data_IF_700764030384
#
_entry.id   IF_700764030384
#
_cell.length_a   1.000
_cell.length_b   1.000
_cell.length_c   1.000
_cell.angle_alpha   90.00
_cell.angle_beta   90.00
_cell.angle_gamma   90.00
#
_symmetry.space_group_name_H-M   'P 1'
#
loop_
_entity.id
_entity.type
_entity.pdbx_description
1 polymer ?
#
# COMPACT_ATOMS: atom_id res chain seq x y z
N UNK A 1 1.48 1.39 -19.45
CA UNK A 1 0.53 2.86 -19.08
C UNK A 1 -1.27 3.37 -19.80
N UNK A 2 -1.86 2.80 -18.99
CA UNK A 2 -3.32 3.01 -19.12
C UNK A 2 -4.23 4.17 -19.12
N UNK A 3 -3.42 5.74 -19.23
CA UNK A 3 -3.86 6.71 -19.28
C UNK A 3 -4.97 6.79 -20.17
N UNK A 4 -6.24 6.80 -20.76
CA UNK A 4 -7.15 7.38 -21.10
C UNK A 4 -6.86 8.47 -22.64
N UNK A 5 -6.67 7.73 -23.88
CA UNK A 5 -6.02 8.80 -25.08
C UNK A 5 -7.06 10.04 -25.07
N UNK A 6 -6.95 11.08 -25.01
CA UNK A 6 -8.19 11.92 -25.29
C UNK A 6 -8.38 12.12 -27.07
N UNK A 7 -7.21 12.68 -27.57
CA UNK A 7 -6.73 12.58 -28.93
C UNK A 7 -5.42 11.54 -29.45
N UNK A 8 -5.47 12.03 -30.65
CA UNK A 8 -3.89 11.66 -31.48
C UNK A 8 -3.24 12.60 -31.31
N UNK A 9 -2.99 13.63 -30.53
CA UNK A 9 -2.32 14.19 -30.36
C UNK A 9 -1.28 14.24 -28.62
N UNK A 10 -1.55 12.86 -28.41
CA UNK A 10 -0.76 12.42 -27.45
C UNK A 10 -1.14 12.64 -26.31
N UNK A 11 -2.48 13.49 -25.77
CA UNK A 11 -2.89 13.94 -24.87
C UNK A 11 -4.05 12.76 -23.97
N UNK A 12 -3.34 12.80 -22.69
CA UNK A 12 -3.84 11.78 -22.06
C UNK A 12 -4.58 12.46 -20.58
N UNK A 13 -5.72 11.82 -20.19
CA UNK A 13 -6.26 12.00 -19.09
C UNK A 13 -6.64 10.31 -18.12
N UNK A 14 -6.33 10.50 -17.36
CA UNK A 14 -6.22 9.42 -16.29
C UNK A 14 -6.12 9.21 -14.74
N UNK A 15 -5.99 8.43 -13.97
CA UNK A 15 -5.29 8.76 -13.07
C UNK A 15 -4.22 7.69 -12.46
N UNK A 16 -3.30 8.08 -11.59
CA UNK A 16 -1.70 7.32 -11.39
C UNK A 16 -1.32 7.35 -10.16
N UNK A 17 -0.50 6.62 -9.65
CA UNK A 17 0.15 6.83 -8.17
C UNK A 17 1.00 7.87 -8.55
N UNK A 18 1.70 8.53 -7.54
CA UNK A 18 2.55 8.96 -6.92
C UNK A 18 3.77 8.27 -6.86
N UNK A 19 4.81 7.94 -7.61
CA UNK A 19 5.79 6.73 -7.24
C UNK A 19 7.09 7.56 -6.29
N UNK A 20 7.50 9.13 -6.79
CA UNK A 20 8.23 10.14 -6.57
C UNK A 20 7.88 11.66 -7.17
N UNK A 21 7.98 12.59 -5.55
CA UNK A 21 7.77 13.75 -6.45
C UNK A 21 8.78 14.76 -5.52
N UNK A 22 9.56 15.27 -6.66
CA UNK A 22 11.07 16.69 -5.90
C UNK A 22 10.55 17.78 -7.11
N UNK A 23 10.79 18.85 -5.90
CA UNK A 23 10.52 20.12 -6.35
C UNK A 23 11.66 20.71 -6.60
N UNK A 24 12.11 20.66 -8.21
CA UNK A 24 12.68 21.28 -8.86
C UNK A 24 13.13 22.80 -9.39
N UNK A 25 14.30 23.71 -9.52
CA UNK A 25 13.95 24.93 -10.20
C UNK A 25 14.54 24.54 -11.68
N UNK A 26 14.02 25.41 -12.73
CA UNK A 26 14.76 25.33 -14.24
C UNK A 26 15.72 26.21 -13.96
N UNK A 27 16.81 25.90 -15.41
CA UNK A 27 17.28 27.06 -15.69
C UNK A 27 17.54 28.39 -15.95
N UNK A 28 15.67 28.58 -16.06
CA UNK A 28 15.52 30.14 -16.10
C UNK A 28 14.76 30.61 -14.57
N UNK A 29 14.94 30.02 -13.72
CA UNK A 29 14.43 30.33 -12.36
C UNK A 29 12.81 29.77 -12.04
N UNK A 30 12.71 29.03 -12.93
CA UNK A 30 11.19 28.80 -12.74
C UNK A 30 10.80 27.43 -11.83
N UNK A 31 9.60 27.56 -11.00
CA UNK A 31 9.88 26.13 -9.81
C UNK A 31 8.56 25.19 -10.69
N UNK A 32 9.15 23.82 -10.61
CA UNK A 32 8.16 22.83 -11.47
C UNK A 32 8.64 21.14 -10.48
N UNK A 33 7.63 20.95 -10.39
CA UNK A 33 7.79 19.37 -10.02
C UNK A 33 8.17 18.19 -10.96
N UNK A 34 8.80 17.59 -10.31
CA UNK A 34 9.54 16.59 -11.34
C UNK A 34 9.03 14.84 -10.72
N UNK A 35 8.41 14.48 -10.81
CA UNK A 35 7.85 13.52 -10.73
C UNK A 35 7.59 12.26 -11.27
N UNK A 36 7.61 10.70 -10.53
CA UNK A 36 7.62 9.91 -11.01
C UNK A 36 6.08 9.36 -10.81
N UNK A 37 5.27 9.04 -12.22
CA UNK A 37 3.75 8.25 -12.07
C UNK A 37 3.77 7.06 -12.77
N UNK A 38 3.14 5.95 -11.80
CA UNK A 38 3.06 4.72 -12.36
C UNK A 38 1.61 4.52 -12.46
N UNK A 39 1.07 3.43 -12.88
CA UNK A 39 -0.30 2.52 -12.67
C UNK A 39 0.34 1.00 -13.30
N UNK A 40 -0.90 0.28 -13.87
CA UNK A 40 -0.52 -1.13 -13.73
C UNK A 40 0.25 -1.39 -14.10
N UNK A 41 0.41 -0.53 -15.52
CA UNK A 41 1.34 -1.20 -17.15
C UNK A 41 2.40 -0.48 -17.01
N UNK A 42 2.45 0.49 -15.91
CA UNK A 42 4.16 1.02 -15.88
C UNK A 42 4.36 2.09 -15.37
N UNK A 43 5.61 3.12 -15.48
CA UNK A 43 6.14 4.47 -15.01
C UNK A 43 6.41 5.16 -16.33
N UNK A 44 6.31 6.47 -15.89
CA UNK A 44 6.59 7.57 -16.69
C UNK A 44 7.19 8.71 -15.67
N UNK A 45 8.10 9.25 -16.50
CA UNK A 45 8.50 11.00 -15.84
C UNK A 45 7.54 11.35 -16.24
N UNK A 46 7.22 12.49 -15.42
CA UNK A 46 6.02 13.90 -15.26
C UNK A 46 6.67 15.21 -14.88
N UNK A 47 6.21 16.12 -15.71
CA UNK A 47 6.90 18.04 -14.79
C UNK A 47 5.55 18.22 -14.78
N UNK A 48 5.05 18.87 -14.21
CA UNK A 48 4.44 20.02 -13.58
C UNK A 48 4.93 21.92 -13.70
N UNK A 49 5.36 21.95 -14.99
CA UNK A 49 5.63 23.51 -14.72
C UNK A 49 5.02 24.52 -14.24
N UNK A 50 6.02 25.50 -13.86
CA UNK A 50 5.42 26.87 -13.46
C UNK A 50 4.75 26.46 -11.76
N UNK A 51 5.32 25.64 -10.86
CA UNK A 51 4.09 24.34 -10.16
C UNK A 51 4.40 25.86 -8.87
N UNK A 52 3.04 26.22 -8.60
CA UNK A 52 2.65 26.93 -7.36
C UNK A 52 1.53 26.16 -6.05
N UNK A 53 1.98 25.87 -4.95
CA UNK A 53 1.71 25.59 -3.72
C UNK A 53 -0.11 25.96 -3.51
N UNK A 54 -0.33 26.97 -3.77
CA UNK A 54 -1.18 27.89 -3.79
C UNK A 54 -2.54 27.82 -5.12
N UNK A 55 -1.81 27.38 -6.06
CA UNK A 55 -2.32 27.18 -7.32
C UNK A 55 -2.83 25.97 -7.76
N UNK A 56 -1.65 25.09 -7.03
CA UNK A 56 -2.16 23.61 -7.63
C UNK A 56 -1.93 22.19 -6.47
N UNK A 57 -1.81 23.13 -5.25
CA UNK A 57 -2.02 22.30 -3.80
C UNK A 57 -0.49 21.29 -3.71
N UNK A 58 -0.38 20.57 -2.87
CA UNK A 58 0.67 20.25 -2.73
C UNK A 58 0.82 18.55 -2.69
N UNK A 59 1.53 17.47 -3.31
CA UNK A 59 1.80 16.04 -3.51
C UNK A 59 3.05 15.64 -2.82
N UNK A 60 2.26 14.27 -2.66
CA UNK A 60 3.33 13.64 -1.81
C UNK A 60 3.76 12.24 -2.26
N UNK A 61 4.81 11.54 -2.02
CA UNK A 61 4.59 9.67 -2.60
C UNK A 61 3.61 9.30 -2.55
N UNK A 62 3.01 7.85 -3.08
CA UNK A 62 1.98 7.08 -2.79
C UNK A 62 0.82 8.08 -2.51
N UNK A 63 0.63 9.14 -3.37
CA UNK A 63 -1.02 9.46 -3.18
C UNK A 63 -1.45 9.10 -5.15
N UNK A 64 -2.89 8.65 -5.11
CA UNK A 64 -3.41 8.66 -6.33
C UNK A 64 -4.05 9.98 -6.77
N UNK A 65 -3.47 10.67 -7.75
CA UNK A 65 -4.08 11.75 -8.91
C UNK A 65 -4.62 11.47 -9.76
N UNK A 66 -5.39 12.57 -10.39
CA UNK A 66 -6.15 12.39 -11.31
C UNK A 66 -5.62 13.51 -12.58
N UNK A 67 -4.75 13.40 -13.41
CA UNK A 67 -4.01 13.67 -14.19
C UNK A 67 -4.13 14.00 -15.64
N UNK A 68 -4.46 15.62 -16.42
CA UNK A 68 -4.14 15.37 -17.34
C UNK A 68 -3.34 15.57 -18.14
N UNK A 69 -2.53 15.32 -19.23
CA UNK A 69 -1.50 16.24 -19.78
C UNK A 69 -1.24 16.02 -21.25
N UNK A 70 0.04 15.78 -21.81
CA UNK A 70 0.57 15.49 -23.04
C UNK A 70 2.10 14.77 -22.78
N UNK A 71 1.79 13.53 -23.21
CA UNK A 71 3.17 12.70 -23.87
C UNK A 71 4.20 13.10 -24.67
N UNK A 72 5.11 13.27 -24.58
CA UNK A 72 5.94 13.60 -26.04
C UNK A 72 7.48 13.19 -25.72
N UNK A 73 8.08 12.82 -26.57
CA UNK A 73 9.49 12.13 -26.44
C UNK A 73 10.59 13.17 -26.17
N UNK A 74 11.15 12.89 -25.13
CA UNK A 74 12.38 13.57 -24.59
C UNK A 74 13.20 12.82 -24.40
N UNK A 75 15.15 13.21 -24.94
CA UNK A 75 16.15 12.23 -24.71
C UNK A 75 15.80 10.72 -25.05
N UNK A 76 15.13 10.42 -25.65
CA UNK A 76 14.78 9.20 -26.08
C UNK A 76 13.71 8.39 -25.21
N UNK A 77 13.13 8.88 -24.54
CA UNK A 77 12.27 8.73 -23.54
C UNK A 77 11.30 9.56 -23.53
N UNK A 78 9.79 8.77 -23.19
CA UNK A 78 8.69 9.23 -23.46
C UNK A 78 8.66 10.07 -21.70
N UNK A 79 7.87 11.87 -21.99
CA UNK A 79 7.68 12.51 -20.74
C UNK A 79 6.27 13.15 -20.79
N UNK A 80 5.72 13.16 -19.48
CA UNK A 80 4.77 13.49 -19.51
C UNK A 80 4.43 15.35 -19.50
N UNK A 81 3.88 16.14 -19.50
CA UNK A 81 3.59 17.22 -19.46
C UNK A 81 2.53 17.58 -18.48
N UNK A 82 2.57 17.95 -17.47
CA UNK A 82 1.15 17.74 -16.93
C UNK A 82 0.33 18.97 -16.94
N UNK A 83 -0.74 19.49 -17.59
CA UNK A 83 -1.33 20.89 -17.34
C UNK A 83 -2.46 20.59 -16.55
N UNK A 84 -3.04 19.51 -16.10
CA UNK A 84 -3.74 19.88 -14.52
C UNK A 84 -3.96 18.35 -13.87
N UNK A 85 -3.39 18.37 -12.54
CA UNK A 85 -3.28 17.49 -11.57
C UNK A 85 -4.23 17.86 -10.45
N UNK A 86 -4.58 16.96 -9.61
CA UNK A 86 -5.97 16.75 -8.62
C UNK A 86 -5.28 15.43 -8.19
N UNK A 87 -5.58 15.47 -6.60
CA UNK A 87 -5.41 14.23 -5.51
C UNK A 87 -7.11 13.26 -5.84
N UNK A 88 -6.75 12.28 -5.92
CA UNK A 88 -8.18 11.49 -6.15
C UNK A 88 -9.28 11.44 -4.48
N UNK A 89 -10.38 11.43 -5.67
CA UNK A 89 -11.18 11.68 -4.08
C UNK A 89 -12.14 10.22 -4.26
N UNK A 90 -12.85 10.21 -3.08
CA UNK A 90 -14.03 9.24 -2.87
C UNK A 90 -15.34 9.11 -3.91
N UNK A 91 -15.43 10.56 -4.81
CA UNK A 91 -16.43 10.27 -6.16
C UNK A 91 -15.84 9.95 -6.97
N UNK A 92 -14.65 9.62 -7.23
CA UNK A 92 -14.27 9.45 -8.43
C UNK A 92 -14.09 7.84 -8.65
N UNK A 93 -14.20 6.89 -7.81
CA UNK A 93 -14.72 5.55 -7.58
C UNK A 93 -13.80 4.74 -7.95
N UNK A 94 -12.46 4.83 -8.11
CA UNK A 94 -11.56 4.07 -8.33
C UNK A 94 -10.82 3.31 -7.64
N UNK A 95 -10.65 1.87 -8.13
CA UNK A 95 -10.40 1.10 -7.64
C UNK A 95 -8.91 1.17 -6.88
N UNK A 96 -8.43 1.28 -5.84
CA UNK A 96 -7.00 1.39 -5.77
C UNK A 96 -6.30 0.23 -5.78
N UNK A 97 -6.79 -0.94 -5.81
CA UNK A 97 -5.59 -2.30 -6.44
C UNK A 97 -5.23 -2.03 -8.12
N UNK A 98 -5.99 -1.09 -8.93
CA UNK A 98 -5.68 -1.11 -10.19
C UNK A 98 -4.05 -0.18 -9.99
N UNK A 99 -3.66 0.45 -8.92
CA UNK A 99 -2.38 1.62 -8.88
C UNK A 99 -1.43 1.23 -8.11
N UNK A 100 -2.01 0.21 -6.85
CA UNK A 100 -0.76 -0.25 -5.81
C UNK A 100 -0.53 -2.10 -5.92
N UNK A 101 0.84 -2.15 -6.13
CA UNK A 101 1.10 -3.78 -5.40
C UNK A 101 -0.33 -4.19 -4.54
N UNK A 102 -0.90 -5.27 -4.67
CA UNK A 102 -1.93 -5.60 -3.61
C UNK A 102 -1.62 -7.21 -3.39
N UNK A 103 -2.43 -7.34 -2.03
CA UNK A 103 -2.19 -9.12 -2.21
C UNK A 103 -2.92 -9.79 -2.71
N UNK A 104 -2.55 -11.28 -3.04
CA UNK A 104 -3.49 -11.65 -4.20
C UNK A 104 -4.90 -12.28 -3.59
N UNK A 105 -5.11 -12.51 -2.59
CA UNK A 105 -6.53 -12.21 -1.75
C UNK A 105 -7.09 -11.18 -1.73
N UNK A 106 -8.33 -11.35 -1.64
CA UNK A 106 -8.94 -9.67 -1.05
C UNK A 106 -8.42 -9.37 0.69
N UNK A 107 -8.50 -8.87 1.34
CA UNK A 107 -7.90 -8.63 2.67
C UNK A 107 -9.32 -9.26 3.80
N UNK A 108 -10.20 -8.40 3.33
CA UNK A 108 -11.72 -8.60 3.97
C UNK A 108 -11.90 -10.50 3.92
N UNK A 109 -11.92 -11.09 2.78
CA UNK A 109 -11.44 -12.69 2.76
C UNK A 109 -10.64 -13.34 4.31
N UNK A 110 -9.41 -12.58 4.14
CA UNK A 110 -8.10 -12.99 4.52
C UNK A 110 -8.53 -12.82 5.58
N UNK A 111 -9.14 -11.85 6.14
CA UNK A 111 -9.13 -11.32 7.69
C UNK A 111 -10.20 -12.33 8.03
N UNK A 112 -11.76 -12.96 7.43
CA UNK A 112 -12.89 -13.31 7.92
C UNK A 112 -12.21 -15.07 8.32
N UNK A 113 -11.25 -15.53 7.22
CA UNK A 113 -10.03 -16.91 7.18
C UNK A 113 -9.55 -16.33 8.59
N UNK A 114 -8.82 -15.80 8.80
CA UNK A 114 -7.96 -15.61 10.31
C UNK A 114 -8.90 -15.62 11.86
N UNK A 115 -10.36 -15.26 11.52
CA UNK A 115 -11.40 -15.17 12.68
C UNK A 115 -11.69 -16.41 12.49
N UNK A 116 -12.39 -16.70 11.70
CA UNK A 116 -12.62 -18.06 11.62
C UNK A 116 -11.78 -19.53 11.97
N UNK A 117 -10.49 -19.27 11.77
CA UNK A 117 -9.67 -20.18 12.23
C UNK A 117 -9.73 -20.28 13.85
N UNK A 118 -9.42 -18.81 14.58
CA UNK A 118 -9.21 -18.55 16.04
C UNK A 118 -10.42 -19.08 16.44
N UNK A 119 -11.76 -19.11 15.84
CA UNK A 119 -12.95 -19.60 16.39
C UNK A 119 -12.98 -20.81 16.69
N UNK A 120 -12.11 -21.97 15.88
CA UNK A 120 -11.82 -23.11 16.03
C UNK A 120 -11.71 -23.76 17.46
N UNK A 121 -10.72 -22.57 17.82
CA UNK A 121 -9.73 -22.50 19.24
C UNK A 121 -10.62 -23.30 20.27
N UNK A 122 -10.22 -24.67 20.98
CA UNK A 122 -10.64 -24.88 22.13
C UNK A 122 -10.55 -23.97 23.25
N UNK A 123 -8.78 -23.81 23.46
CA UNK A 123 -8.41 -22.40 24.55
C UNK A 123 -9.24 -21.45 24.37
N UNK A 124 -10.43 -21.18 25.62
CA UNK A 124 -11.37 -20.21 25.55
C UNK A 124 -10.55 -19.18 25.56
N UNK A 125 -9.81 -18.83 26.52
CA UNK A 125 -8.52 -18.00 27.07
C UNK A 125 -7.96 -17.00 25.73
N UNK A 126 -7.12 -18.03 24.88
CA UNK A 126 -6.50 -17.53 24.29
C UNK A 126 -7.22 -17.04 22.42
N UNK A 127 -8.30 -17.87 22.11
CA UNK A 127 -9.44 -17.25 21.88
C UNK A 127 -10.07 -15.45 21.47
N UNK A 128 -10.84 -15.52 22.99
CA UNK A 128 -10.87 -14.04 23.50
C UNK A 128 -9.90 -13.27 23.17
N UNK A 129 -8.43 -13.44 23.98
CA UNK A 129 -7.38 -12.62 23.33
C UNK A 129 -7.31 -12.18 21.95
N UNK A 130 -7.04 -13.30 21.50
CA UNK A 130 -6.84 -12.95 19.48
C UNK A 130 -7.92 -12.16 18.84
N UNK A 131 -8.98 -12.77 19.39
CA UNK A 131 -10.62 -11.77 18.63
C UNK A 131 -10.19 -10.86 18.71
N UNK A 132 -10.10 -10.12 20.38
CA UNK A 132 -10.01 -9.32 20.76
C UNK A 132 -9.13 -7.80 20.33
N UNK A 133 -7.47 -8.48 20.14
CA UNK A 133 -6.47 -8.15 19.33
C UNK A 133 -6.87 -7.35 17.87
N UNK A 134 -7.38 -8.81 17.17
CA UNK A 134 -7.95 -8.69 15.86
C UNK A 134 -9.11 -7.20 15.77
N UNK A 135 -9.74 -7.27 16.37
CA UNK A 135 -10.85 -6.38 16.39
C UNK A 135 -10.40 -4.99 16.37
N UNK A 136 -9.74 -4.76 17.66
CA UNK A 136 -9.22 -3.24 17.91
C UNK A 136 -7.98 -3.05 16.80
N UNK A 137 -7.37 -3.84 15.88
CA UNK A 137 -6.62 -3.76 15.06
C UNK A 137 -7.45 -4.03 13.34
N UNK A 138 -8.18 -4.02 13.16
CA UNK A 138 -9.40 -4.75 12.23
C UNK A 138 -9.17 -3.55 11.08
N UNK A 139 -9.59 -2.48 11.27
CA UNK A 139 -9.11 -1.21 9.90
C UNK A 139 -7.98 -1.12 9.53
N UNK A 140 -6.73 -1.18 10.25
CA UNK A 140 -5.22 -1.60 9.68
C UNK A 140 -4.79 -2.31 9.03
N UNK A 141 -4.95 -3.87 9.45
CA UNK A 141 -5.06 -5.20 9.08
C UNK A 141 -5.46 -5.26 7.79
N UNK A 142 -6.71 -4.41 7.39
CA UNK A 142 -7.33 -4.69 6.23
C UNK A 142 -6.16 -3.77 5.14
N UNK A 143 -5.05 -2.86 5.11
CA UNK A 143 -4.31 -2.47 4.12
C UNK A 143 -3.20 -2.21 4.68
N UNK A 144 -2.85 -2.62 5.41
CA UNK A 144 -1.08 -2.85 6.28
C UNK A 144 -0.56 -3.91 5.51
N UNK A 145 0.75 -3.25 4.98
CA UNK A 145 1.71 -4.32 4.12
C UNK A 145 2.57 -4.52 5.49
N UNK A 146 3.39 -6.23 5.33
CA UNK A 146 4.00 -6.78 5.87
C UNK A 146 5.33 -6.43 6.15
N UNK A 147 5.85 -5.83 5.23
CA UNK A 147 7.32 -4.85 5.39
C UNK A 147 7.18 -3.58 4.20
N UNK A 148 8.50 -2.93 4.48
CA UNK A 148 8.18 -1.46 3.89
C UNK A 148 9.27 -1.90 2.55
N UNK A 149 10.00 -2.63 2.05
CA UNK A 149 10.30 -3.07 1.19
C UNK A 149 10.68 -4.14 0.41
N UNK A 150 10.28 -5.34 1.27
CA UNK A 150 10.57 -6.76 0.81
C UNK A 150 9.02 -7.63 0.31
N UNK A 151 9.67 -8.88 0.65
CA UNK A 151 8.07 -9.98 0.37
C UNK A 151 7.03 -9.09 1.07
N UNK A 152 6.08 -9.30 0.70
CA UNK A 152 4.87 -8.69 1.41
C UNK A 152 4.38 -7.11 1.50
N UNK A 153 5.30 -6.42 1.24
CA UNK A 153 5.31 -5.07 1.35
C UNK A 153 4.20 -4.79 0.26
N UNK A 154 3.16 -4.80 -0.03
CA UNK A 154 2.09 -5.04 -0.54
C UNK A 154 0.95 -4.33 0.41
N UNK A 155 -0.08 -3.80 -0.13
CA UNK A 155 -1.67 -3.58 0.49
C UNK A 155 -2.36 -5.57 0.82
N UNK A 156 -2.04 -5.24 2.14
CA UNK A 156 -3.14 -5.93 2.88
C UNK A 156 -2.05 -7.36 2.82
N UNK A 157 -0.92 -6.91 2.54
CA UNK A 157 0.68 -7.76 2.75
C UNK A 157 0.74 -8.57 3.94
N UNK A 158 0.19 -7.88 5.31
CA UNK A 158 0.57 -8.54 6.91
C UNK A 158 -0.23 -9.90 6.67
N UNK A 159 -1.79 -9.67 6.42
CA UNK A 159 -2.46 -10.43 6.68
C UNK A 159 -2.49 -11.92 5.70
N UNK A 160 -2.08 -11.17 4.35
CA UNK A 160 -1.54 -12.40 3.47
C UNK A 160 -0.19 -13.14 4.17
N UNK A 161 0.61 -12.57 4.85
CA UNK A 161 1.87 -13.25 5.75
C UNK A 161 1.43 -13.69 6.50
N UNK A 162 0.37 -13.36 7.59
CA UNK A 162 0.07 -14.19 8.78
C UNK A 162 -0.80 -15.76 8.13
N UNK A 163 -1.62 -15.30 7.31
CA UNK A 163 -1.98 -16.43 7.34
C UNK A 163 -1.23 -17.44 6.38
N UNK A 164 -0.19 -17.17 5.49
CA UNK A 164 0.85 -18.09 4.50
C UNK A 164 1.39 -18.70 6.28
N UNK A 165 2.23 -18.05 7.35
CA UNK A 165 2.72 -18.63 8.42
C UNK A 165 1.54 -20.03 9.72
N UNK A 166 0.02 -19.26 9.70
CA UNK A 166 -0.81 -20.58 10.10
C UNK A 166 -0.94 -21.47 9.18
N UNK A 167 -1.14 -21.55 7.95
CA UNK A 167 -1.12 -22.92 7.17
C UNK A 167 0.08 -23.63 7.00
N UNK A 168 1.27 -22.80 7.53
CA UNK A 168 2.74 -23.98 7.97
C UNK A 168 2.43 -24.36 9.21
N UNK A 169 2.48 -23.31 10.11
CA UNK A 169 1.98 -24.21 11.44
C UNK A 169 0.76 -25.25 11.64
N UNK A 170 -0.26 -25.02 10.45
CA UNK A 170 -1.23 -26.21 10.76
C UNK A 170 -0.69 -27.44 10.08
N UNK A 171 0.24 -27.35 9.02
CA UNK A 171 0.98 -28.60 8.37
C UNK A 171 1.62 -28.86 9.68
N UNK A 172 2.26 -28.38 10.39
CA UNK A 172 3.65 -28.86 11.67
C UNK A 172 2.63 -29.67 12.68
N UNK A 173 1.22 -29.25 12.90
CA UNK A 173 0.55 -29.58 14.10
C UNK A 173 -0.15 -31.05 13.38
N UNK A 174 -0.30 -31.45 11.96
CA UNK A 174 -0.56 -32.68 11.40
C UNK A 174 0.10 -33.39 11.24
N UNK A 175 1.94 -33.30 11.76
CA UNK A 175 2.75 -34.05 11.56
C UNK A 175 3.41 -34.25 12.61
N UNK A 176 2.98 -32.94 14.01
CA UNK A 176 3.46 -33.62 15.24
C UNK A 176 2.41 -33.20 16.07
N UNK A 177 1.86 -34.62 16.28
CA UNK A 177 -0.05 -33.90 17.07
C UNK A 177 0.62 -33.69 18.94
N UNK A 178 1.56 -33.91 19.34
CA UNK A 178 1.68 -33.69 20.40
C UNK A 178 2.04 -31.96 20.60
N UNK A 179 2.47 -31.13 19.76
CA UNK A 179 2.25 -29.99 19.27
C UNK A 179 0.60 -29.27 19.97
N UNK A 180 1.04 -28.11 20.77
CA UNK A 180 -0.34 -27.21 21.18
C UNK A 180 -0.91 -26.39 20.02
N UNK A 181 -1.81 -26.80 19.13
CA UNK A 181 -2.37 -26.47 18.53
C UNK A 181 -2.89 -24.72 18.46
N UNK A 182 -3.71 -25.01 19.68
CA UNK A 182 -4.14 -23.33 19.68
C UNK A 182 -3.12 -22.59 20.18
N UNK A 183 -2.03 -22.80 20.79
CA UNK A 183 -1.14 -21.66 21.53
C UNK A 183 0.12 -21.62 20.00
N UNK A 184 0.47 -22.10 18.67
CA UNK A 184 1.22 -22.28 17.92
C UNK A 184 0.62 -21.63 17.48
N UNK A 185 -0.86 -21.45 16.56
CA UNK A 185 -1.94 -20.86 15.69
C UNK A 185 -2.06 -19.43 15.88
N UNK A 186 -1.94 -19.02 17.67
CA UNK A 186 -2.10 -18.10 17.87
C UNK A 186 -0.72 -17.24 18.12
N UNK A 187 0.53 -17.95 18.31
CA UNK A 187 1.48 -17.21 18.37
C UNK A 187 1.94 -16.98 17.09
N UNK A 188 1.39 -17.83 16.04
CA UNK A 188 1.63 -17.12 14.65
C UNK A 188 0.75 -16.14 13.84
N UNK A 189 -0.62 -16.09 14.12
CA UNK A 189 -1.37 -15.15 14.42
C UNK A 189 -0.86 -13.56 14.58
N UNK A 190 -0.52 -13.64 16.09
CA UNK A 190 0.01 -12.49 17.04
C UNK A 190 1.68 -12.00 16.59
N UNK A 191 2.30 -12.65 16.16
CA UNK A 191 4.10 -12.38 15.76
C UNK A 191 4.48 -11.54 15.37
N UNK A 192 3.55 -10.83 14.66
CA UNK A 192 3.82 -9.47 13.34
C UNK A 192 2.67 -8.58 13.66
N UNK A 193 1.72 -8.66 14.71
CA UNK A 193 0.55 -7.56 14.92
C UNK A 193 1.23 -6.29 15.41
N UNK A 194 1.82 -5.90 16.21
CA UNK A 194 2.89 -4.77 16.00
C UNK A 194 3.52 -3.86 14.95
N UNK A 195 3.67 -4.48 13.80
CA UNK A 195 3.95 -3.94 12.34
C UNK A 195 3.30 -2.80 12.21
N UNK A 196 1.93 -2.58 12.84
CA UNK A 196 0.47 -1.63 12.74
C UNK A 196 1.46 -0.84 13.19
N UNK A 197 2.10 -0.87 14.79
CA UNK A 197 3.16 0.08 14.93
C UNK A 197 4.36 0.52 14.84
N UNK A 198 5.20 -0.12 13.94
CA UNK A 198 5.78 0.09 13.46
C UNK A 198 6.22 0.85 12.38
N UNK A 199 5.09 1.18 11.17
CA UNK A 199 5.53 1.38 10.16
C UNK A 199 4.68 2.85 9.89
N UNK A 200 4.87 3.90 9.22
CA UNK A 200 3.46 4.60 9.18
C UNK A 200 3.64 4.23 7.56
N UNK A 201 2.02 4.24 7.25
CA UNK A 201 1.36 3.69 6.66
C UNK A 201 0.48 5.10 5.66
N UNK A 202 0.01 4.72 4.31
CA UNK A 202 -0.92 5.61 3.76
C UNK A 202 -2.20 4.71 3.97
N UNK A 203 -3.17 5.25 4.21
CA UNK A 203 -4.67 4.77 4.62
C UNK A 203 -5.36 4.79 3.03
N UNK A 204 -4.98 5.34 2.09
CA UNK A 204 -5.47 5.39 0.80
C UNK A 204 -4.91 4.40 0.32
N UNK A 205 -3.62 4.03 -0.11
CA UNK A 205 -2.77 3.34 -0.92
C UNK A 205 -2.39 1.93 -0.19
N UNK A 206 -2.10 1.85 1.64
CA UNK A 206 -2.02 0.63 2.24
C UNK A 206 -0.23 0.53 1.86
N UNK A 207 0.51 1.48 1.36
CA UNK A 207 1.79 1.20 1.34
C UNK A 207 2.80 2.30 2.27
N UNK A 208 3.41 1.68 2.52
CA UNK A 208 4.59 2.17 3.54
C UNK A 208 5.48 3.12 3.22
N UNK A 209 5.06 4.30 4.23
CA UNK A 209 6.11 5.63 4.02
C UNK A 209 7.36 6.16 4.56
N UNK A 210 7.90 5.09 5.75
CA UNK A 210 8.21 5.46 6.61
C UNK A 210 8.54 4.25 7.61
N UNK A 211 9.13 4.75 8.82
CA UNK A 211 9.49 3.70 10.14
C UNK A 211 8.50 5.01 11.05
N UNK A 212 7.69 4.52 11.80
CA UNK A 212 7.58 5.06 13.39
C UNK A 212 8.62 5.67 14.36
N UNK A 213 8.45 6.59 15.10
CA UNK A 213 9.25 6.91 16.12
C UNK A 213 9.69 5.53 17.02
N UNK A 214 8.41 4.51 17.31
CA UNK A 214 8.55 3.27 17.92
C UNK A 214 9.04 2.64 16.99
N UNK A 215 8.66 2.68 15.65
CA UNK A 215 9.55 1.62 14.83
C UNK A 215 11.02 1.49 14.10
N UNK A 216 11.39 2.80 14.30
CA UNK A 216 13.00 2.97 14.58
C UNK A 216 13.65 2.56 15.82
N UNK A 217 13.00 3.10 16.90
CA UNK A 217 13.48 2.64 18.05
C UNK A 217 13.81 1.20 18.88
N UNK A 218 12.70 0.96 18.54
CA UNK A 218 12.42 -0.76 19.31
C UNK A 218 11.88 -2.04 17.93
N UNK A 219 11.69 -1.51 16.96
CA UNK A 219 10.37 -2.28 16.21
C UNK A 219 9.45 -2.85 16.43
N UNK A 220 9.19 -4.08 15.67
CA UNK A 220 8.00 -4.78 15.75
C UNK A 220 7.76 -6.05 17.21
N UNK A 221 9.27 -5.97 17.37
CA UNK A 221 9.23 -7.04 18.30
C UNK A 221 9.27 -6.85 20.04
N UNK A 222 8.63 -5.53 20.60
CA UNK A 222 8.88 -5.14 21.88
C UNK A 222 7.10 -5.18 22.06
#
# INVERSE_FOLDING_TARGET
>A
MNFTPVDNSGRVDGFCLIKTVDKKTSSKGDTYLDMTLTDSDGEINAKLWRYSPAEHGEYKANEIVKIRGTVSEYNGSDQLKIERIRIANDADNINIEDFVPTADYSSAQMYDEIIRIASEFKDGELKTLLTAIYEDNRKALLYWPAAFKLHHAVRGGLLMHTLSIVRMCEDVCRLYPFVDRDLLICGAMLHDISKTEEFIVSESTGLAEGYSVQGNLLGHLT
#
